data_IF_621786096198
#
_entry.id   IF_621786096198
#
_cell.length_a   1.000
_cell.length_b   1.000
_cell.length_c   1.000
_cell.angle_alpha   90.00
_cell.angle_beta   90.00
_cell.angle_gamma   90.00
#
_symmetry.space_group_name_H-M   'P 1'
#
loop_
_entity.id
_entity.type
_entity.pdbx_description
1 polymer ?
#
# COMPACT_ATOMS: atom_id res chain seq x y z
N UNK A 1 -22.00 -38.37 -35.01
CA UNK A 1 -22.54 -37.16 -34.65
C UNK A 1 -21.60 -36.47 -33.94
N UNK A 2 -21.22 -35.30 -33.68
CA UNK A 2 -20.30 -34.64 -32.51
C UNK A 2 -21.21 -34.27 -30.80
N UNK A 3 -20.45 -34.94 -30.11
CA UNK A 3 -21.16 -35.07 -28.91
C UNK A 3 -20.89 -33.42 -28.60
N UNK A 4 -21.73 -32.31 -27.72
CA UNK A 4 -21.44 -31.52 -26.99
C UNK A 4 -20.85 -31.48 -25.86
N UNK A 5 -19.45 -31.46 -25.18
CA UNK A 5 -18.57 -31.26 -24.51
C UNK A 5 -19.36 -30.04 -23.83
N UNK A 6 -20.01 -29.66 -22.53
CA UNK A 6 -20.20 -29.09 -22.02
C UNK A 6 -19.10 -28.13 -21.05
N UNK A 7 -18.47 -27.10 -21.56
CA UNK A 7 -17.29 -26.20 -20.49
C UNK A 7 -17.17 -25.89 -19.31
N UNK A 8 -16.83 -26.36 -18.32
CA UNK A 8 -17.85 -26.38 -16.73
C UNK A 8 -16.90 -24.47 -17.21
N UNK A 9 -18.05 -23.87 -16.13
CA UNK A 9 -17.86 -22.32 -15.85
C UNK A 9 -16.98 -22.59 -15.16
N UNK A 10 -16.15 -21.60 -14.56
CA UNK A 10 -15.10 -21.11 -14.12
C UNK A 10 -15.63 -19.78 -13.16
N UNK A 11 -17.06 -19.51 -13.12
CA UNK A 11 -17.25 -17.69 -13.07
C UNK A 11 -16.65 -17.84 -11.65
N UNK A 12 -16.74 -18.75 -10.66
CA UNK A 12 -16.62 -18.39 -9.31
C UNK A 12 -15.19 -18.58 -8.18
N UNK A 13 -14.18 -19.51 -9.69
CA UNK A 13 -12.98 -19.16 -9.21
C UNK A 13 -12.20 -17.66 -10.28
N UNK A 14 -13.16 -17.35 -11.17
CA UNK A 14 -12.91 -15.58 -11.87
C UNK A 14 -12.70 -14.74 -10.63
N UNK A 15 -13.69 -14.79 -9.96
CA UNK A 15 -14.24 -13.23 -9.05
C UNK A 15 -13.50 -13.75 -8.32
N UNK A 16 -13.12 -14.96 -7.45
CA UNK A 16 -11.97 -15.35 -6.26
C UNK A 16 -10.79 -14.50 -6.59
N UNK A 17 -10.26 -15.14 -7.71
CA UNK A 17 -9.43 -14.60 -7.99
C UNK A 17 -8.93 -12.67 -8.23
N UNK A 18 -10.11 -12.28 -8.52
CA UNK A 18 -9.95 -10.45 -8.81
C UNK A 18 -10.38 -10.13 -7.15
N UNK A 19 -11.13 -10.91 -6.85
CA UNK A 19 -11.17 -10.44 -4.84
C UNK A 19 -9.66 -10.37 -4.88
N UNK A 20 -9.03 -11.63 -4.82
CA UNK A 20 -7.09 -11.44 -4.59
C UNK A 20 -6.50 -10.06 -4.68
N UNK A 21 -6.68 -9.98 -6.03
CA UNK A 21 -5.75 -9.23 -6.61
C UNK A 21 -6.12 -7.93 -5.96
N UNK A 22 -7.49 -7.23 -6.39
CA UNK A 22 -7.95 -6.39 -5.27
C UNK A 22 -7.76 -5.86 -3.70
N UNK A 23 -7.47 -7.28 -3.15
CA UNK A 23 -6.94 -7.40 -1.65
C UNK A 23 -5.43 -6.92 -1.75
N UNK A 24 -4.65 -6.86 -2.21
CA UNK A 24 -2.97 -7.25 -2.45
C UNK A 24 -3.14 -5.64 -2.95
N UNK A 25 -3.74 -4.90 -3.86
CA UNK A 25 -3.29 -3.64 -4.31
C UNK A 25 -3.89 -3.08 -3.19
N UNK A 26 -5.16 -3.38 -2.29
CA UNK A 26 -5.47 -2.14 -1.18
C UNK A 26 -4.23 -2.40 -0.30
N UNK A 27 -3.76 -3.24 0.34
CA UNK A 27 -2.65 -3.57 1.22
C UNK A 27 -1.13 -3.00 0.46
N UNK A 28 -1.00 -2.67 -0.95
CA UNK A 28 -0.09 -2.04 -1.22
C UNK A 28 -0.53 -0.23 -0.86
N UNK A 29 -1.09 0.12 -1.65
CA UNK A 29 -1.78 1.31 -1.59
C UNK A 29 -1.53 1.99 -0.13
N UNK A 30 -2.26 0.86 0.84
CA UNK A 30 -1.89 1.29 2.19
C UNK A 30 -0.30 1.40 2.82
N UNK A 31 0.37 0.64 2.34
CA UNK A 31 1.49 0.43 2.50
C UNK A 31 2.43 1.78 2.56
N UNK A 32 1.81 2.52 0.76
CA UNK A 32 2.68 3.10 0.22
C UNK A 32 2.29 4.53 0.88
N UNK A 33 0.66 4.45 1.91
CA UNK A 33 0.39 5.60 2.06
C UNK A 33 -0.95 6.84 1.46
N UNK A 34 -1.23 5.89 0.18
CA UNK A 34 -2.06 6.60 -0.89
C UNK A 34 -3.38 6.50 -0.06
N UNK A 35 -3.86 5.01 0.68
CA UNK A 35 -4.89 5.45 1.43
C UNK A 35 -4.68 5.43 2.76
N UNK A 36 -5.46 5.39 4.04
CA UNK A 36 -5.38 5.38 5.08
C UNK A 36 -6.46 4.44 5.56
N UNK A 37 -6.37 3.39 5.14
CA UNK A 37 -7.69 2.79 6.00
C UNK A 37 -7.23 2.09 7.72
N UNK A 38 -6.10 1.93 7.73
CA UNK A 38 -5.47 1.24 8.80
C UNK A 38 -4.52 2.05 9.69
N UNK A 39 -5.04 2.94 10.70
CA UNK A 39 -4.29 3.37 11.16
C UNK A 39 -2.83 3.04 11.94
N UNK A 40 -2.04 3.02 11.61
CA UNK A 40 -0.30 2.71 11.66
C UNK A 40 0.17 1.53 10.87
N UNK A 41 -0.77 0.98 9.93
CA UNK A 41 -0.35 -0.21 8.75
C UNK A 41 0.83 0.67 8.16
N UNK A 42 2.34 -0.22 8.08
CA UNK A 42 3.13 0.13 6.92
C UNK A 42 3.60 1.68 7.01
N UNK A 43 3.55 2.31 8.56
CA UNK A 43 4.18 3.34 8.83
C UNK A 43 5.18 2.92 9.52
N UNK A 44 5.94 2.03 9.98
CA UNK A 44 7.18 1.89 10.62
C UNK A 44 8.38 2.52 9.91
N UNK A 45 8.34 2.26 8.63
CA UNK A 45 9.22 3.14 8.06
C UNK A 45 9.46 5.00 7.53
N UNK A 46 8.13 5.06 7.50
CA UNK A 46 8.15 6.65 6.88
C UNK A 46 8.15 7.95 8.24
N UNK A 47 8.27 7.19 9.47
CA UNK A 47 8.45 8.43 10.60
C UNK A 47 10.13 8.81 10.58
N UNK A 48 10.66 7.31 10.13
CA UNK A 48 12.15 7.79 10.16
C UNK A 48 12.95 8.13 8.89
N UNK A 49 12.10 8.30 7.74
CA UNK A 49 12.50 9.48 6.62
C UNK A 49 12.56 11.19 6.92
N UNK A 50 11.26 11.09 7.28
CA UNK A 50 10.52 12.69 7.65
C UNK A 50 11.78 13.33 8.49
N UNK A 51 12.08 12.32 9.83
CA UNK A 51 13.14 12.70 11.00
C UNK A 51 15.01 13.20 10.50
N UNK A 52 15.21 12.52 9.31
CA UNK A 52 16.45 12.58 8.62
C UNK A 52 16.78 13.85 7.56
N UNK A 53 15.71 14.81 7.62
CA UNK A 53 16.57 16.54 7.42
C UNK A 53 16.98 17.35 8.54
N UNK A 54 17.47 17.05 9.04
CA UNK A 54 18.72 18.07 9.88
C UNK A 54 18.27 19.70 8.90
N UNK A 55 16.84 20.20 9.15
CA UNK A 55 17.29 21.16 8.86
C UNK A 55 18.16 22.55 9.30
N UNK A 56 18.58 22.62 8.66
CA UNK A 56 20.29 23.56 9.16
C UNK A 56 19.65 24.66 9.70
N UNK A 57 18.74 25.08 10.11
CA UNK A 57 18.18 26.49 10.44
C UNK A 57 17.72 26.60 11.70
N UNK A 58 18.32 25.64 12.58
CA UNK A 58 18.21 26.49 14.03
C UNK A 58 19.58 26.60 14.88
N UNK A 59 20.51 26.74 14.40
CA UNK A 59 22.11 26.84 14.45
C UNK A 59 22.17 28.54 14.24
N UNK A 60 21.48 29.46 14.23
CA UNK A 60 21.79 30.90 14.07
C UNK A 60 20.95 32.13 14.72
N UNK A 61 20.78 31.34 16.06
CA UNK A 61 19.91 32.53 17.05
C UNK A 61 20.93 32.72 18.27
N UNK A 62 22.00 32.54 18.12
CA UNK A 62 23.41 32.74 19.38
C UNK A 62 24.04 33.23 18.88
N UNK A 63 24.51 35.09 18.76
CA UNK A 63 25.27 35.53 19.05
C UNK A 63 25.03 36.05 20.53
N UNK A 64 25.88 35.45 21.82
CA UNK A 64 27.57 35.55 22.19
C UNK A 64 27.05 36.79 22.95
N UNK A 65 27.37 37.06 24.68
CA UNK A 65 27.82 38.31 25.00
C UNK A 65 26.68 39.06 25.47
#
# INVERSE_FOLDING_TARGET
MPRLVGHRSHTGANITILIIILAIFGVIYEYFGVINIVPGFGREGRDFQLKSQPTNEQVTGQPNQ
#
